data_IF_813314949051
#
_entry.id   IF_813314949051
#
_cell.length_a   1.000
_cell.length_b   1.000
_cell.length_c   1.000
_cell.angle_alpha   90.00
_cell.angle_beta   90.00
_cell.angle_gamma   90.00
#
_symmetry.space_group_name_H-M   'P 1'
#
loop_
_entity.id
_entity.type
_entity.pdbx_description
1 polymer ?
#
# COMPACT_ATOMS: atom_id res chain seq x y z
N UNK A 1 1.99 3.43 3.96
CA UNK A 1 1.40 4.41 3.06
C UNK A 1 0.29 3.69 2.55
N UNK A 2 0.10 2.59 1.25
CA UNK A 2 -1.23 2.34 0.62
C UNK A 2 -1.14 1.31 1.72
N UNK A 3 -1.33 0.97 2.60
CA UNK A 3 -2.29 -0.09 3.58
C UNK A 3 -3.28 0.57 4.51
N UNK A 4 -2.37 1.99 4.81
CA UNK A 4 -3.83 2.91 5.53
C UNK A 4 -4.62 3.61 4.65
N UNK A 5 -4.50 4.28 3.46
CA UNK A 5 -5.59 3.91 2.36
C UNK A 5 -6.60 2.93 2.47
N UNK A 6 -6.40 1.54 2.19
CA UNK A 6 -7.43 0.99 2.59
C UNK A 6 -7.71 0.59 4.24
N UNK A 7 -7.88 1.75 5.19
CA UNK A 7 -8.17 1.26 6.74
C UNK A 7 -7.00 0.33 7.20
N UNK A 8 -5.97 -0.05 6.78
CA UNK A 8 -4.75 -1.24 6.65
C UNK A 8 -4.08 -1.10 7.89
N UNK A 9 -3.00 -1.72 7.92
CA UNK A 9 -1.84 -2.01 8.43
C UNK A 9 -0.76 -2.77 7.59
N UNK A 10 0.16 -2.59 7.53
CA UNK A 10 1.36 -3.67 6.56
C UNK A 10 2.53 -3.69 7.43
N UNK A 11 3.26 -4.59 7.55
CA UNK A 11 4.36 -5.42 8.48
C UNK A 11 5.58 -6.17 7.21
N UNK A 12 6.68 -5.75 7.11
CA UNK A 12 8.19 -6.71 6.36
C UNK A 12 9.20 -6.33 6.59
N UNK A 13 10.21 -7.62 6.43
CA UNK A 13 11.37 -7.45 6.43
C UNK A 13 11.61 -6.36 5.22
N UNK A 14 13.05 -5.84 4.79
CA UNK A 14 13.18 -4.97 3.98
C UNK A 14 13.27 -5.76 2.19
N UNK A 15 13.23 -6.83 2.08
CA UNK A 15 13.23 -7.76 1.16
C UNK A 15 11.61 -8.26 0.80
N UNK A 16 10.99 -8.45 1.89
CA UNK A 16 9.31 -9.14 1.57
C UNK A 16 8.24 -8.19 2.60
N UNK A 17 7.52 -7.34 1.89
CA UNK A 17 6.26 -6.78 3.24
C UNK A 17 4.95 -7.48 2.54
N UNK A 18 3.74 -7.76 3.73
CA UNK A 18 2.71 -8.04 3.52
C UNK A 18 2.15 -6.93 4.10
N UNK A 19 0.55 -6.49 3.48
CA UNK A 19 -0.41 -5.46 3.99
C UNK A 19 -1.47 -6.15 3.96
N UNK A 20 -2.70 -5.36 4.55
CA UNK A 20 -4.29 -5.76 4.21
C UNK A 20 -4.85 -4.24 5.30
N UNK A 21 -6.11 -4.64 4.84
CA UNK A 21 -7.38 -3.40 4.98
C UNK A 21 -8.53 -3.81 5.16
N UNK A 22 -9.99 -3.05 5.69
CA UNK A 22 -11.38 -3.18 5.18
C UNK A 22 -12.03 -2.56 4.78
N UNK A 23 -11.02 -1.85 3.35
CA UNK A 23 -11.72 -0.90 2.75
C UNK A 23 -11.74 -0.91 1.76
N UNK A 24 -12.20 -2.28 1.15
CA UNK A 24 -11.44 -2.86 -0.39
C UNK A 24 -12.08 -1.94 -1.40
N UNK A 25 -13.28 -0.84 -1.60
CA UNK A 25 -13.76 0.24 -2.32
C UNK A 25 -12.64 1.12 -2.37
N UNK A 26 -11.12 1.21 -1.43
CA UNK A 26 -10.55 2.27 -1.70
C UNK A 26 -8.99 1.31 -2.42
N UNK A 27 -8.96 -0.08 -3.06
CA UNK A 27 -8.07 -0.29 -3.80
C UNK A 27 -7.00 -0.18 -4.82
N UNK A 28 -8.40 1.05 -5.29
CA UNK A 28 -7.66 1.44 -6.40
C UNK A 28 -7.00 2.82 -6.43
N UNK A 29 -6.99 3.22 -5.39
CA UNK A 29 -6.38 4.47 -4.52
C UNK A 29 -5.04 4.01 -4.07
N UNK A 30 -4.93 2.93 -3.24
CA UNK A 30 -3.98 2.54 -2.53
C UNK A 30 -3.20 2.01 -3.68
N UNK A 31 -3.86 0.96 -4.98
CA UNK A 31 -2.62 0.76 -6.41
C UNK A 31 -1.72 1.97 -6.73
N UNK A 32 -2.85 3.46 -6.91
CA UNK A 32 -2.00 4.18 -7.59
C UNK A 32 -1.29 4.98 -6.71
N UNK A 33 -1.36 4.82 -5.11
CA UNK A 33 -0.28 6.09 -4.51
C UNK A 33 0.58 4.68 -3.93
N UNK A 34 0.87 3.64 -4.27
CA UNK A 34 1.89 2.30 -4.43
C UNK A 34 3.02 2.66 -5.84
N UNK A 35 2.33 3.19 -6.78
CA UNK A 35 3.09 3.20 -8.24
C UNK A 35 3.19 4.47 -8.24
N UNK A 36 3.14 5.80 -7.29
CA UNK A 36 3.65 6.80 -7.33
C UNK A 36 5.10 6.90 -6.64
N UNK A 37 4.82 6.26 -5.54
CA UNK A 37 5.92 6.22 -4.31
C UNK A 37 6.64 5.12 -5.30
N UNK A 38 6.70 4.14 -5.71
CA UNK A 38 7.62 3.60 -6.84
C UNK A 38 8.21 4.56 -8.01
N UNK A 39 7.53 4.93 -8.47
CA UNK A 39 7.80 6.27 -9.67
C UNK A 39 8.84 7.18 -9.15
N UNK A 40 9.11 7.24 -7.47
CA UNK A 40 9.80 8.40 -7.09
C UNK A 40 11.04 7.55 -6.32
N UNK A 41 11.52 6.19 -6.36
CA UNK A 41 12.60 5.54 -5.92
C UNK A 41 13.19 5.18 -6.92
N UNK A 42 12.38 5.30 -8.50
CA UNK A 42 13.39 4.85 -9.16
C UNK A 42 14.40 5.80 -9.45
#
# INVERSE_FOLDING_TARGET
QAANVVGGKGGGRPDMAQAGGSLPEQLNEALATATTWLQQQL
#
